data_IF_979520723005
#
_entry.id   IF_979520723005
#
_cell.length_a   1.000
_cell.length_b   1.000
_cell.length_c   1.000
_cell.angle_alpha   90.00
_cell.angle_beta   90.00
_cell.angle_gamma   90.00
#
_symmetry.space_group_name_H-M   'P 1'
#
loop_
_entity.id
_entity.type
_entity.pdbx_description
1 polymer ?
#
# COMPACT_ATOMS: atom_id res chain seq x y z
N UNK A 1 -15.08 -25.90 -37.25
CA UNK A 1 -14.66 -26.53 -36.35
C UNK A 1 -13.50 -26.04 -35.74
N UNK A 2 -12.33 -26.08 -36.24
CA UNK A 2 -11.06 -26.42 -35.94
C UNK A 2 -10.65 -24.66 -35.58
N UNK A 3 -11.19 -23.87 -36.00
CA UNK A 3 -11.25 -22.12 -35.79
C UNK A 3 -11.85 -21.31 -34.63
N UNK A 4 -12.56 -22.13 -34.52
CA UNK A 4 -13.13 -21.80 -32.84
C UNK A 4 -12.30 -22.77 -31.98
N UNK A 5 -12.06 -23.92 -31.76
CA UNK A 5 -11.00 -24.18 -30.91
C UNK A 5 -10.12 -23.60 -30.64
N UNK A 6 -9.22 -23.38 -32.34
CA UNK A 6 -7.93 -21.95 -31.91
C UNK A 6 -8.36 -20.59 -31.28
N UNK A 7 -9.27 -19.90 -31.51
CA UNK A 7 -9.92 -19.11 -31.19
C UNK A 7 -10.00 -18.97 -29.71
N UNK A 8 -10.56 -20.33 -29.12
CA UNK A 8 -11.34 -20.73 -27.54
C UNK A 8 -9.86 -20.39 -26.83
N UNK A 9 -8.38 -21.48 -27.48
CA UNK A 9 -7.04 -21.97 -26.90
C UNK A 9 -6.86 -20.37 -26.65
N UNK A 10 -6.32 -19.55 -27.73
CA UNK A 10 -5.81 -18.80 -27.57
C UNK A 10 -6.75 -17.26 -26.64
N UNK A 11 -8.10 -17.17 -26.85
CA UNK A 11 -8.48 -16.57 -25.31
C UNK A 11 -8.48 -16.96 -24.03
N UNK A 12 -8.19 -18.27 -23.83
CA UNK A 12 -8.11 -18.70 -22.52
C UNK A 12 -5.77 -18.55 -22.35
N UNK A 13 -5.25 -18.31 -23.33
CA UNK A 13 -3.55 -18.06 -23.24
C UNK A 13 -3.39 -16.39 -22.38
N UNK A 14 -4.18 -15.56 -23.01
CA UNK A 14 -4.44 -14.06 -22.96
C UNK A 14 -5.03 -14.00 -21.16
N UNK A 15 -6.08 -13.95 -21.17
CA UNK A 15 -7.17 -14.41 -19.97
C UNK A 15 -5.91 -14.99 -18.46
N UNK A 16 -5.42 -16.25 -18.47
CA UNK A 16 -4.56 -16.73 -17.88
C UNK A 16 -3.05 -15.82 -17.94
N UNK A 17 -2.80 -15.14 -18.75
CA UNK A 17 -1.35 -14.48 -18.76
C UNK A 17 -1.37 -13.40 -17.62
N UNK A 18 -2.62 -12.59 -18.01
CA UNK A 18 -2.76 -11.46 -17.42
C UNK A 18 -3.58 -11.51 -15.90
N UNK A 19 -3.78 -12.87 -15.10
CA UNK A 19 -4.34 -13.63 -13.59
C UNK A 19 -2.79 -13.51 -13.24
N UNK A 20 -1.48 -14.09 -13.80
CA UNK A 20 -0.25 -14.29 -13.66
C UNK A 20 0.82 -12.82 -13.21
N UNK A 21 0.13 -11.97 -13.90
CA UNK A 21 0.71 -10.25 -13.66
C UNK A 21 0.02 -9.88 -12.40
N UNK A 22 -0.89 -10.34 -11.86
CA UNK A 22 -1.75 -9.77 -11.36
C UNK A 22 -0.90 -9.95 -9.41
N UNK A 23 -0.41 -8.74 -9.23
CA UNK A 23 -0.17 -8.67 -7.40
C UNK A 23 -1.00 -8.22 -6.40
N UNK A 24 -0.62 -8.33 -5.47
CA UNK A 24 -1.76 -7.83 -3.69
C UNK A 24 -0.56 -7.91 -2.76
N UNK A 25 -1.00 -7.26 -2.19
CA UNK A 25 -0.36 -6.57 -1.07
C UNK A 25 -1.40 -5.94 -0.04
N UNK A 26 -1.69 -6.78 1.17
CA UNK A 26 -2.65 -6.04 2.35
C UNK A 26 -1.47 -5.90 3.70
N UNK A 27 -1.96 -4.30 4.65
CA UNK A 27 -1.74 -4.27 5.62
C UNK A 27 -2.56 -3.40 6.16
N UNK A 28 -2.79 -4.01 7.72
CA UNK A 28 -3.07 -3.31 8.85
C UNK A 28 -2.43 -2.81 10.38
N UNK A 29 -2.98 -2.33 10.82
CA UNK A 29 -2.57 -1.59 12.28
C UNK A 29 -3.13 -0.89 12.79
N UNK A 30 -2.67 -0.03 13.89
CA UNK A 30 -2.94 1.02 14.77
C UNK A 30 -2.21 2.05 14.80
N UNK A 31 -2.44 3.63 14.86
CA UNK A 31 -1.49 4.71 15.28
C UNK A 31 -2.01 5.05 16.16
N UNK A 32 -0.68 5.46 17.03
CA UNK A 32 -0.96 6.21 18.10
C UNK A 32 -0.14 7.98 18.03
N UNK A 33 -0.80 8.72 18.76
CA UNK A 33 -0.20 9.84 18.66
C UNK A 33 0.75 10.32 20.61
N UNK A 34 1.57 9.56 21.24
CA UNK A 34 1.85 9.53 22.32
C UNK A 34 0.56 8.51 23.01
N UNK A 35 0.17 8.98 24.00
CA UNK A 35 -0.89 7.96 24.39
C UNK A 35 -2.43 7.98 23.94
N UNK A 36 -2.67 8.63 22.95
CA UNK A 36 -3.52 8.13 22.70
C UNK A 36 -4.21 7.88 21.20
N UNK A 37 -4.83 7.54 20.66
CA UNK A 37 -5.07 7.12 19.25
C UNK A 37 -5.30 8.16 17.91
N UNK A 38 -4.42 7.96 17.17
CA UNK A 38 -4.19 8.57 16.43
C UNK A 38 -5.50 8.65 14.81
N UNK A 39 -6.85 8.77 15.28
CA UNK A 39 -7.78 8.98 14.13
C UNK A 39 -7.54 9.96 12.83
N UNK A 40 -8.78 9.47 12.02
CA UNK A 40 -8.52 10.74 10.74
C UNK A 40 -7.11 10.81 10.01
N UNK A 41 -5.98 9.87 9.83
CA UNK A 41 -4.91 10.05 9.48
C UNK A 41 -4.74 9.65 8.05
N UNK A 42 -4.50 10.19 7.07
CA UNK A 42 -4.14 9.85 5.83
C UNK A 42 -3.14 8.40 5.94
N UNK A 43 -3.68 7.69 5.16
CA UNK A 43 -2.46 6.29 4.91
C UNK A 43 -2.38 6.03 3.77
N UNK A 44 -1.56 5.55 3.25
CA UNK A 44 -1.50 5.04 1.57
C UNK A 44 -0.10 3.86 1.23
N UNK A 45 -0.86 2.92 0.47
CA UNK A 45 0.03 2.04 -0.11
C UNK A 45 0.54 2.47 -1.91
N UNK A 46 2.09 2.19 -2.04
CA UNK A 46 2.25 2.69 -3.15
C UNK A 46 3.06 1.74 -4.00
N UNK A 47 3.44 1.56 -4.67
CA UNK A 47 4.00 0.85 -5.79
C UNK A 47 5.33 1.93 -6.07
N UNK A 48 7.29 1.62 -5.86
CA UNK A 48 7.58 2.30 -5.98
C UNK A 48 8.49 2.16 -7.45
N UNK A 49 8.32 2.05 -8.54
CA UNK A 49 8.67 1.78 -9.57
C UNK A 49 10.47 1.90 -9.92
N UNK A 50 10.88 1.06 -10.64
CA UNK A 50 12.66 1.43 -10.65
C UNK A 50 12.37 2.27 -12.13
N UNK A 51 11.28 2.04 -13.16
CA UNK A 51 11.41 3.06 -14.35
C UNK A 51 9.92 3.40 -14.75
N UNK A 52 9.78 4.58 -15.05
CA UNK A 52 8.11 5.16 -15.16
C UNK A 52 7.84 6.15 -13.46
N UNK A 53 6.66 6.11 -13.74
CA UNK A 53 5.76 6.62 -11.86
C UNK A 53 5.63 5.83 -11.18
N UNK A 54 5.55 6.25 -10.12
CA UNK A 54 5.03 4.93 -8.98
C UNK A 54 3.56 5.10 -8.84
N UNK A 55 2.81 3.76 -8.79
CA UNK A 55 1.26 3.51 -8.44
C UNK A 55 1.11 3.81 -7.42
N UNK A 56 -0.03 4.90 -7.00
CA UNK A 56 -0.85 4.53 -6.00
C UNK A 56 -1.31 3.32 -6.02
N UNK A 57 -2.12 2.23 -5.27
CA UNK A 57 -2.07 0.85 -4.91
C UNK A 57 -3.29 1.40 -4.25
N UNK A 58 -3.99 1.82 -3.28
CA UNK A 58 -4.80 1.98 -2.24
C UNK A 58 -4.45 3.64 -1.12
N UNK A 59 -5.88 4.11 -0.88
CA UNK A 59 -5.55 4.64 0.60
C UNK A 59 -6.57 4.80 1.33
N UNK A 60 -6.53 5.52 2.32
CA UNK A 60 -7.71 5.26 3.07
C UNK A 60 -7.09 6.31 4.34
N UNK A 61 -8.36 6.67 5.66
CA UNK A 61 -7.62 7.16 6.75
C UNK A 61 -7.88 6.29 7.58
N UNK A 62 -7.54 6.75 8.81
CA UNK A 62 -7.51 5.94 10.24
C UNK A 62 -8.49 6.11 10.93
N UNK A 63 -9.68 5.12 11.64
CA UNK A 63 -11.16 5.17 12.66
C UNK A 63 -10.13 6.10 13.50
N UNK A 64 -11.48 6.24 14.48
CA UNK A 64 -11.51 6.73 15.77
C UNK A 64 -10.18 6.34 16.83
N UNK A 65 -10.67 5.11 16.40
CA UNK A 65 -9.39 4.59 17.46
C UNK A 65 -8.10 4.15 17.14
N UNK A 66 -7.82 5.05 15.85
CA UNK A 66 -6.33 4.95 15.10
C UNK A 66 -5.93 3.37 14.09
N UNK A 67 -6.93 2.40 13.90
CA UNK A 67 -6.90 1.65 13.04
C UNK A 67 -7.05 2.08 12.20
N UNK A 68 -6.32 1.32 10.70
CA UNK A 68 -6.69 1.18 10.04
C UNK A 68 -6.05 -0.45 8.95
N UNK A 69 -6.51 -0.64 7.97
CA UNK A 69 -6.92 -1.68 6.93
C UNK A 69 -6.20 -1.56 5.73
N UNK A 70 -5.49 -1.82 4.75
CA UNK A 70 -5.61 -1.30 3.20
C UNK A 70 -5.30 -2.63 2.63
N UNK A 71 -5.89 -3.06 1.17
CA UNK A 71 -4.76 -3.58 0.27
C UNK A 71 -5.30 -3.11 -0.85
N UNK A 72 -3.84 -3.41 -1.80
CA UNK A 72 -3.94 -2.90 -2.86
C UNK A 72 -3.18 -3.77 -4.30
N UNK A 73 -3.17 -3.88 -5.34
CA UNK A 73 -2.56 -4.33 -6.26
C UNK A 73 -2.02 -3.88 -7.58
N UNK A 74 -1.53 -4.02 -8.36
CA UNK A 74 -1.04 -3.91 -9.69
C UNK A 74 -0.65 -5.07 -10.80
N UNK A 75 -1.21 -5.18 -11.98
CA UNK A 75 -0.63 -6.20 -13.15
C UNK A 75 0.42 -5.55 -13.05
N UNK A 76 1.76 -6.65 -12.77
CA UNK A 76 3.21 -6.00 -13.40
C UNK A 76 4.09 -7.33 -13.55
N UNK A 77 4.96 -7.48 -14.21
CA UNK A 77 5.99 -8.41 -14.80
C UNK A 77 6.68 -8.50 -13.87
N UNK A 78 6.87 -6.70 -12.90
CA UNK A 78 8.66 -7.12 -12.08
C UNK A 78 7.96 -7.07 -10.33
N UNK A 79 8.36 -7.80 -9.77
CA UNK A 79 8.29 -7.45 -8.64
C UNK A 79 7.86 -5.85 -8.21
N UNK A 80 6.52 -5.90 -7.11
CA UNK A 80 6.40 -4.57 -6.58
C UNK A 80 7.00 -3.85 -5.72
N UNK A 81 7.81 -3.31 -5.18
CA UNK A 81 8.05 -2.35 -4.42
C UNK A 81 7.36 -1.73 -3.07
N UNK A 82 6.85 -2.19 -2.48
CA UNK A 82 5.84 -1.68 -1.71
C UNK A 82 5.94 -0.77 -0.75
N UNK A 83 5.56 0.37 -0.72
CA UNK A 83 5.71 1.36 0.66
C UNK A 83 4.32 1.75 1.42
N UNK A 84 4.50 1.39 2.80
CA UNK A 84 3.68 2.15 3.55
C UNK A 84 3.81 3.69 3.96
N UNK A 85 2.98 4.49 3.41
CA UNK A 85 3.00 6.42 3.85
C UNK A 85 2.40 6.47 4.29
N UNK A 86 2.59 7.07 5.42
CA UNK A 86 1.85 8.03 6.64
C UNK A 86 1.71 9.43 7.14
N UNK A 87 0.84 10.16 6.64
CA UNK A 87 0.74 11.50 6.75
C UNK A 87 -0.43 12.00 7.93
N UNK A 88 0.72 13.11 9.21
CA UNK A 88 0.37 13.45 9.97
C UNK A 88 0.94 14.41 10.57
N UNK A 89 0.29 15.28 12.22
CA UNK A 89 0.52 16.00 12.59
C UNK A 89 0.63 16.02 13.80
N UNK A 90 0.92 14.69 14.21
CA UNK A 90 1.28 14.43 15.63
C UNK A 90 2.54 14.93 16.13
N UNK A 91 2.35 15.71 17.33
CA UNK A 91 3.51 16.34 17.93
C UNK A 91 3.97 17.93 16.56
N UNK A 92 3.10 18.37 16.17
CA UNK A 92 4.16 18.81 14.78
C UNK A 92 3.58 20.69 14.93
N UNK A 93 2.77 20.83 15.83
CA UNK A 93 2.25 22.19 16.62
C UNK A 93 1.35 23.10 14.90
N UNK A 94 1.60 24.58 14.58
CA UNK A 94 0.96 24.98 13.82
C UNK A 94 1.74 25.09 12.87
N UNK A 95 2.67 23.90 11.79
CA UNK A 95 3.60 24.25 10.64
C UNK A 95 2.94 23.50 9.23
N UNK A 96 2.92 24.43 8.36
CA UNK A 96 2.38 23.89 7.05
C UNK A 96 2.83 22.57 6.56
N UNK A 97 2.24 21.95 5.69
CA UNK A 97 2.31 20.61 5.37
C UNK A 97 2.20 18.83 6.70
N UNK A 98 1.90 18.22 6.48
CA UNK A 98 2.12 17.09 6.93
C UNK A 98 3.18 16.37 7.36
N UNK A 99 3.63 15.84 8.12
CA UNK A 99 5.17 14.92 8.83
C UNK A 99 4.66 13.63 7.67
N UNK A 100 5.52 13.09 7.25
CA UNK A 100 5.15 12.06 6.19
C UNK A 100 6.48 11.26 6.51
N UNK A 101 6.02 9.66 6.94
CA UNK A 101 6.51 8.36 6.94
C UNK A 101 6.63 7.53 6.27
N UNK A 102 7.59 6.64 5.43
CA UNK A 102 7.69 6.02 4.54
C UNK A 102 7.77 5.30 4.88
N UNK A 103 7.15 3.30 5.37
CA UNK A 103 7.75 2.50 5.37
C UNK A 103 7.86 1.52 5.15
N UNK A 104 9.08 0.78 4.38
CA UNK A 104 8.95 -0.19 3.29
C UNK A 104 8.03 -2.13 3.50
N UNK A 105 7.10 -2.34 3.12
CA UNK A 105 6.49 -3.43 2.97
C UNK A 105 7.31 -5.03 2.92
N UNK A 106 8.05 -5.82 3.54
CA UNK A 106 8.32 -6.84 3.60
C UNK A 106 8.08 -7.65 2.29
N UNK A 107 9.24 -7.75 1.23
CA UNK A 107 8.55 -8.70 -0.23
C UNK A 107 7.60 -10.05 0.11
N UNK A 108 8.00 -10.65 1.49
CA UNK A 108 7.16 -11.87 1.60
C UNK A 108 5.64 -12.12 1.69
N UNK A 109 5.01 -10.43 2.21
CA UNK A 109 3.85 -10.05 2.10
C UNK A 109 3.15 -9.84 0.97
N UNK A 110 3.84 -9.56 -0.40
CA UNK A 110 3.13 -9.22 -1.60
C UNK A 110 3.19 -10.91 -2.17
N UNK A 111 2.04 -11.18 -2.52
CA UNK A 111 1.45 -12.25 -3.42
C UNK A 111 1.66 -12.27 -5.28
N UNK A 112 1.69 -13.23 -5.52
CA UNK A 112 1.10 -13.15 -7.04
C UNK A 112 -0.40 -13.67 -7.50
N UNK A 113 -1.30 -12.62 -6.78
CA UNK A 113 -2.80 -13.23 -6.75
C UNK A 113 -3.61 -12.17 -6.92
N UNK A 114 -4.88 -11.76 -7.24
CA UNK A 114 -5.82 -10.58 -7.35
C UNK A 114 -5.99 -10.61 -5.84
N UNK A 115 -6.26 -11.58 -4.72
CA UNK A 115 -6.75 -11.23 -3.42
C UNK A 115 -5.48 -11.50 -2.50
N UNK A 116 -5.39 -10.38 -1.79
CA UNK A 116 -4.69 -10.65 -0.30
C UNK A 116 -4.67 -11.92 0.52
N UNK A 117 -2.94 -12.83 0.20
CA UNK A 117 -3.35 -14.17 1.04
C UNK A 117 -2.80 -14.11 2.50
N UNK A 118 -1.62 -13.13 2.39
CA UNK A 118 -0.98 -12.92 3.49
C UNK A 118 -1.40 -11.18 3.82
N UNK A 119 -1.68 -11.07 5.09
CA UNK A 119 -2.08 -9.55 5.79
C UNK A 119 -0.28 -9.10 6.18
N UNK A 120 -0.01 -8.01 6.02
CA UNK A 120 1.47 -7.67 7.08
C UNK A 120 0.49 -7.01 8.13
N UNK A 121 1.16 -7.25 9.50
CA UNK A 121 0.20 -6.70 10.46
C UNK A 121 1.68 -5.69 10.89
N UNK A 122 1.20 -4.28 10.61
CA UNK A 122 2.01 -3.28 11.55
C UNK A 122 2.28 -3.13 13.01
N UNK A 123 1.36 -4.10 13.48
CA UNK A 123 1.18 -3.87 14.90
C UNK A 123 0.59 -2.32 15.24
N UNK A 124 1.35 -1.45 16.45
CA UNK A 124 1.09 -0.45 16.85
C UNK A 124 2.01 0.42 16.33
N UNK A 125 2.06 1.46 15.52
CA UNK A 125 2.94 2.71 15.76
C UNK A 125 2.63 3.72 16.06
N UNK A 126 3.38 4.43 16.91
CA UNK A 126 3.42 5.28 18.12
C UNK A 126 4.22 6.73 16.86
N UNK A 127 3.38 7.70 16.16
CA UNK A 127 3.64 8.81 15.85
C UNK A 127 4.02 10.07 15.88
N UNK A 128 4.60 9.95 17.83
CA UNK A 128 5.30 11.10 18.75
C UNK A 128 6.68 10.98 18.36
N UNK A 129 7.46 9.56 17.88
CA UNK A 129 8.35 9.19 17.61
C UNK A 129 9.00 10.10 16.32
N UNK A 130 10.00 10.23 15.86
CA UNK A 130 10.57 10.91 14.58
C UNK A 130 10.79 9.84 14.04
N UNK A 131 10.63 9.31 12.53
CA UNK A 131 11.10 8.36 12.18
C UNK A 131 12.20 9.00 11.36
N UNK A 132 13.23 7.47 11.03
CA UNK A 132 14.52 7.98 9.95
C UNK A 132 13.58 8.32 8.73
N UNK A 133 14.61 9.32 8.20
CA UNK A 133 13.75 9.90 7.01
C UNK A 133 12.75 10.06 6.66
N UNK A 134 11.85 10.43 7.71
CA UNK A 134 10.89 11.36 7.58
C UNK A 134 10.54 12.82 7.12
N UNK A 135 9.57 12.95 6.45
CA UNK A 135 9.74 14.04 5.21
C UNK A 135 8.61 14.98 5.70
N UNK A 136 8.33 16.05 5.07
CA UNK A 136 7.19 16.88 4.76
C UNK A 136 6.80 16.77 3.37
N UNK A 137 5.44 16.58 3.53
CA UNK A 137 4.41 16.73 2.39
C UNK A 137 3.07 17.41 2.54
N UNK A 138 3.06 18.55 1.64
CA UNK A 138 1.57 19.54 1.09
C UNK A 138 0.63 19.22 0.22
N UNK A 139 1.11 17.95 -0.25
CA UNK A 139 0.44 17.15 -1.62
C UNK A 139 -0.14 15.85 -0.71
N UNK A 140 -1.30 15.65 -0.48
CA UNK A 140 -2.52 14.81 -0.16
C UNK A 140 -2.35 13.64 -0.97
#
# INVERSE_FOLDING_TARGET
>A
MQTSSVFVLLVLLVVGSEAFRQQSVGIRGRLMCGDKPLGNTKVKLWNKNKIGTDDQLADAKTDASGNFELSGGVGSIFGMNVHFKIYHDCDDGIKPCQRKVDLKIPNQYITRTSNVQKWFDAGVLNMEFKFPDEERSCIN
#
